data_IF_982014490531
#
_entry.id   IF_982014490531
#
_cell.length_a   1.000
_cell.length_b   1.000
_cell.length_c   1.000
_cell.angle_alpha   90.00
_cell.angle_beta   90.00
_cell.angle_gamma   90.00
#
_symmetry.space_group_name_H-M   'P 1'
#
loop_
_entity.id
_entity.type
_entity.pdbx_description
1 polymer ?
#
# COMPACT_ATOMS: atom_id res chain seq x y z
N UNK A 1 56.05 -9.00 1.32
CA UNK A 1 54.00 -9.65 0.68
C UNK A 1 53.62 -9.00 0.50
N UNK A 2 52.91 -7.91 -0.34
CA UNK A 2 51.55 -7.55 -0.13
C UNK A 2 50.57 -7.98 -1.68
N UNK A 3 49.54 -8.32 -0.75
CA UNK A 3 48.62 -9.03 -2.02
C UNK A 3 48.16 -7.69 -3.22
N UNK A 4 47.80 -8.11 -4.27
CA UNK A 4 47.09 -7.19 -5.24
C UNK A 4 45.76 -7.04 -5.17
N UNK A 5 45.22 -5.88 -5.02
CA UNK A 5 44.14 -5.89 -4.93
C UNK A 5 42.93 -5.49 -5.97
N UNK A 6 42.65 -6.35 -6.27
CA UNK A 6 41.93 -6.21 -7.43
C UNK A 6 40.63 -5.47 -7.29
N UNK A 7 40.93 -4.33 -7.72
CA UNK A 7 39.94 -2.90 -7.92
C UNK A 7 39.04 -3.54 -9.07
N UNK A 8 37.73 -4.28 -8.28
CA UNK A 8 36.39 -4.46 -9.29
C UNK A 8 35.81 -3.20 -9.83
N UNK A 9 36.65 -3.62 -11.09
CA UNK A 9 35.77 -2.70 -12.45
C UNK A 9 34.05 -2.60 -12.49
N UNK A 10 34.11 -1.40 -12.08
CA UNK A 10 31.97 -1.40 -11.77
C UNK A 10 31.44 -1.57 -13.68
N UNK A 11 31.94 -2.16 -14.56
CA UNK A 11 31.36 -2.53 -16.01
C UNK A 11 29.62 -1.98 -15.42
N UNK A 12 29.41 -0.78 -16.81
CA UNK A 12 28.17 -0.88 -16.93
C UNK A 12 26.69 -1.82 -17.43
N UNK A 13 26.18 -1.39 -17.33
CA UNK A 13 25.15 -2.88 -18.10
C UNK A 13 25.04 -2.12 -19.78
N UNK A 14 25.51 -0.51 -19.85
CA UNK A 14 25.53 -0.46 -21.06
C UNK A 14 27.07 -1.23 -22.05
N UNK A 15 27.65 -1.21 -21.05
CA UNK A 15 28.98 -1.96 -21.64
C UNK A 15 29.00 -2.91 -22.18
N UNK A 16 28.08 -3.72 -21.15
CA UNK A 16 27.54 -5.44 -21.62
C UNK A 16 27.10 -5.91 -22.85
N UNK A 17 25.76 -4.51 -22.77
CA UNK A 17 24.88 -4.59 -24.05
C UNK A 17 25.89 -3.97 -25.21
N UNK A 18 26.86 -3.07 -25.40
CA UNK A 18 28.05 -2.98 -26.40
C UNK A 18 28.87 -3.71 -26.67
N UNK A 19 29.19 -4.88 -25.54
CA UNK A 19 30.08 -5.94 -26.03
C UNK A 19 29.38 -6.61 -26.68
N UNK A 20 27.90 -7.37 -26.29
CA UNK A 20 27.15 -8.40 -27.05
C UNK A 20 26.65 -8.07 -28.16
N UNK A 21 26.57 -6.16 -28.52
CA UNK A 21 26.25 -6.28 -30.23
C UNK A 21 27.46 -6.42 -30.98
N UNK A 22 28.55 -5.88 -30.43
CA UNK A 22 29.66 -5.95 -30.44
C UNK A 22 30.51 -7.67 -31.32
N UNK A 23 30.06 -8.31 -30.84
CA UNK A 23 30.09 -9.99 -30.95
C UNK A 23 29.12 -9.92 -31.81
N UNK A 24 27.96 -9.78 -31.55
CA UNK A 24 26.85 -9.96 -32.63
C UNK A 24 26.91 -9.32 -33.87
N UNK A 25 27.61 -8.63 -33.82
CA UNK A 25 27.81 -8.11 -35.37
C UNK A 25 29.50 -8.36 -35.99
N UNK A 26 30.04 -9.28 -35.02
CA UNK A 26 31.55 -9.92 -35.77
C UNK A 26 32.22 -9.49 -36.04
N UNK A 27 32.11 -8.49 -35.21
CA UNK A 27 33.40 -7.18 -34.97
C UNK A 27 34.31 -7.61 -34.06
N UNK A 28 34.38 -8.48 -33.10
CA UNK A 28 35.18 -9.66 -32.50
C UNK A 28 34.47 -10.65 -32.43
N UNK A 29 35.97 -11.65 -32.82
CA UNK A 29 35.55 -12.73 -32.50
C UNK A 29 35.13 -13.94 -31.63
N UNK A 30 35.82 -13.56 -30.64
CA UNK A 30 35.76 -14.37 -29.57
C UNK A 30 35.30 -13.57 -27.94
N UNK A 31 34.45 -14.34 -27.24
CA UNK A 31 33.99 -13.67 -26.17
C UNK A 31 35.44 -12.88 -24.89
N UNK A 32 36.60 -13.98 -25.07
CA UNK A 32 37.29 -13.54 -24.07
C UNK A 32 37.75 -12.29 -25.09
N UNK A 33 38.14 -12.68 -26.26
CA UNK A 33 38.56 -10.79 -26.79
C UNK A 33 37.35 -9.56 -26.08
N UNK A 34 36.23 -9.96 -26.51
CA UNK A 34 35.79 -8.93 -26.27
C UNK A 34 35.38 -8.48 -24.58
N UNK A 35 35.59 -9.52 -24.19
CA UNK A 35 35.30 -9.32 -22.66
C UNK A 35 36.70 -8.25 -22.12
N UNK A 36 37.92 -8.48 -22.43
CA UNK A 36 38.91 -7.95 -22.31
C UNK A 36 38.76 -6.13 -23.48
N UNK A 37 38.30 -6.30 -24.06
CA UNK A 37 38.45 -4.79 -25.13
C UNK A 37 37.71 -3.72 -24.00
N UNK A 38 35.76 -4.70 -24.28
CA UNK A 38 35.37 -3.51 -23.20
C UNK A 38 35.53 -3.64 -21.61
N UNK A 39 36.28 -4.24 -20.82
CA UNK A 39 36.90 -4.34 -19.61
C UNK A 39 35.67 -5.01 -18.50
N UNK A 40 35.12 -5.93 -19.24
CA UNK A 40 33.83 -6.31 -18.44
C UNK A 40 34.35 -7.67 -18.28
N UNK A 41 33.46 -8.40 -16.91
CA UNK A 41 33.67 -9.49 -16.53
C UNK A 41 33.18 -10.14 -17.52
N UNK A 42 33.60 -11.93 -18.02
CA UNK A 42 33.52 -12.77 -18.99
C UNK A 42 32.31 -13.59 -18.13
N UNK A 43 32.19 -13.58 -17.25
CA UNK A 43 31.22 -14.46 -16.73
C UNK A 43 29.89 -13.63 -16.79
N UNK A 44 29.80 -12.48 -16.30
CA UNK A 44 28.25 -11.37 -16.26
C UNK A 44 27.95 -11.38 -18.23
N UNK A 45 29.40 -11.38 -19.17
CA UNK A 45 29.03 -11.34 -20.11
C UNK A 45 28.40 -12.85 -21.20
N UNK A 46 28.52 -13.62 -20.41
CA UNK A 46 28.29 -15.16 -20.64
C UNK A 46 26.72 -15.59 -20.37
N UNK A 47 26.42 -14.73 -19.08
CA UNK A 47 25.35 -15.34 -18.11
C UNK A 47 24.72 -14.75 -19.42
N UNK A 48 24.75 -12.92 -19.73
CA UNK A 48 24.41 -11.91 -19.89
C UNK A 48 23.67 -12.43 -21.52
N UNK A 49 24.39 -12.61 -22.08
CA UNK A 49 24.24 -13.57 -23.69
C UNK A 49 23.50 -14.83 -23.58
N UNK A 50 23.47 -15.53 -22.46
CA UNK A 50 22.27 -16.72 -22.12
C UNK A 50 21.15 -15.97 -21.88
N UNK A 51 21.09 -14.86 -22.27
CA UNK A 51 19.44 -14.44 -21.24
C UNK A 51 19.02 -13.96 -19.99
N UNK A 52 20.23 -14.07 -19.21
CA UNK A 52 20.28 -13.65 -17.36
C UNK A 52 20.22 -12.76 -17.05
N UNK A 53 19.04 -11.61 -17.18
CA UNK A 53 18.93 -10.05 -16.22
C UNK A 53 20.22 -10.08 -15.32
N UNK A 54 20.43 -8.70 -14.96
CA UNK A 54 21.08 -7.82 -14.29
C UNK A 54 19.73 -8.23 -12.91
N UNK A 55 20.56 -8.48 -12.00
CA UNK A 55 20.47 -8.86 -10.50
C UNK A 55 19.37 -7.68 -10.18
N UNK A 56 19.24 -6.36 -10.19
CA UNK A 56 18.60 -5.33 -10.42
C UNK A 56 17.16 -5.45 -11.47
N UNK A 57 17.45 -5.74 -12.46
CA UNK A 57 15.84 -6.47 -13.39
C UNK A 57 15.71 -7.79 -13.00
N UNK A 58 16.18 -8.39 -12.15
CA UNK A 58 15.40 -10.05 -11.96
C UNK A 58 14.47 -9.63 -10.56
N UNK A 59 12.96 -10.35 -11.05
CA UNK A 59 12.62 -10.49 -9.59
C UNK A 59 12.69 -10.86 -8.55
N UNK A 60 12.93 -10.28 -7.77
CA UNK A 60 13.49 -11.31 -6.30
C UNK A 60 12.63 -12.22 -5.77
N UNK A 61 13.08 -13.13 -5.65
CA UNK A 61 12.55 -15.10 -5.19
C UNK A 61 12.04 -14.77 -4.42
N UNK A 62 11.84 -13.42 -3.59
CA UNK A 62 10.94 -13.57 -2.23
C UNK A 62 9.05 -12.83 -2.36
N UNK A 63 8.91 -12.69 -3.77
CA UNK A 63 7.77 -11.87 -4.15
C UNK A 63 7.20 -13.60 -4.19
N UNK A 64 6.16 -14.15 -3.48
CA UNK A 64 5.14 -15.33 -3.07
C UNK A 64 3.96 -15.09 -4.01
N UNK A 65 3.67 -13.88 -4.40
CA UNK A 65 2.74 -13.23 -5.47
C UNK A 65 3.02 -12.69 -6.43
N UNK A 66 2.29 -13.18 -7.77
CA UNK A 66 2.17 -12.59 -9.00
C UNK A 66 2.33 -10.89 -8.94
N UNK A 67 2.89 -10.14 -9.71
CA UNK A 67 2.33 -9.10 -10.03
C UNK A 67 1.19 -8.64 -10.61
N UNK A 68 0.53 -9.02 -11.16
CA UNK A 68 -1.15 -9.02 -11.27
C UNK A 68 -2.10 -9.36 -9.62
N UNK A 69 -1.72 -10.35 -9.48
CA UNK A 69 -1.89 -10.63 -7.71
C UNK A 69 -2.03 -9.26 -7.01
N UNK A 70 -1.26 -8.63 -6.73
CA UNK A 70 -0.10 -7.32 -6.18
C UNK A 70 -1.44 -6.37 -6.31
N UNK A 71 -1.18 -6.62 -7.85
CA UNK A 71 -2.04 -4.93 -8.28
C UNK A 71 -3.57 -5.52 -8.20
N UNK A 72 -3.95 -6.54 -8.10
CA UNK A 72 -5.66 -6.77 -7.25
C UNK A 72 -5.74 -5.74 -6.04
N UNK A 73 -4.77 -6.78 -5.39
CA UNK A 73 -4.91 -6.60 -3.79
C UNK A 73 -4.96 -4.62 -3.79
N UNK A 74 -4.33 -4.11 -4.47
CA UNK A 74 -3.64 -2.50 -4.55
C UNK A 74 -5.35 -1.83 -5.13
N UNK A 75 -5.79 -2.39 -6.12
CA UNK A 75 -6.90 -2.00 -6.61
C UNK A 75 -7.96 -2.19 -5.23
N UNK A 76 -8.10 -2.79 -4.90
CA UNK A 76 -9.20 -3.66 -3.59
C UNK A 76 -8.68 -2.39 -2.50
N UNK A 77 -7.92 -2.32 -1.93
CA UNK A 77 -7.61 -1.44 -0.48
C UNK A 77 -7.72 -0.20 -1.00
N UNK A 78 -7.75 0.55 -2.08
CA UNK A 78 -7.83 2.02 -2.74
C UNK A 78 -9.89 1.96 -2.46
N UNK A 79 -10.43 0.76 -3.27
CA UNK A 79 -11.90 1.01 -3.01
C UNK A 79 -12.52 1.28 -1.92
N UNK A 80 -11.77 -0.09 -1.13
CA UNK A 80 -12.55 -0.33 0.63
C UNK A 80 -11.80 1.28 1.40
N UNK A 81 -10.80 1.96 1.07
CA UNK A 81 -10.03 2.94 1.79
C UNK A 81 -11.57 4.20 1.05
N UNK A 82 -11.82 4.25 -0.21
CA UNK A 82 -12.95 5.27 -0.81
C UNK A 82 -14.62 5.23 0.01
N UNK A 83 -14.08 3.84 0.19
CA UNK A 83 -15.77 3.54 0.74
C UNK A 83 -16.12 3.53 2.35
N UNK A 84 -14.90 4.17 3.23
CA UNK A 84 -13.81 4.31 4.55
C UNK A 84 -14.12 3.03 5.36
N UNK A 85 -14.08 1.91 4.96
CA UNK A 85 -13.42 1.25 5.45
C UNK A 85 -11.89 0.54 5.21
N UNK A 86 -10.95 1.39 5.30
CA UNK A 86 -9.14 1.14 4.77
C UNK A 86 -9.08 -0.34 5.95
N UNK A 87 -8.43 -1.33 5.13
CA UNK A 87 -8.25 -2.66 5.76
C UNK A 87 -6.94 -2.42 6.99
N UNK A 88 -6.80 -2.60 7.95
CA UNK A 88 -5.46 -3.50 8.27
C UNK A 88 -4.35 -4.17 7.83
N UNK A 89 -3.32 -4.12 8.39
CA UNK A 89 -2.25 -5.12 8.00
C UNK A 89 -2.63 -6.68 7.84
N UNK A 90 -3.71 -6.97 8.90
CA UNK A 90 -4.00 -8.43 9.54
C UNK A 90 -4.99 -8.39 8.09
N UNK A 91 -5.89 -7.63 8.02
CA UNK A 91 -6.58 -7.85 6.91
C UNK A 91 -6.45 -8.25 5.41
N UNK A 92 -5.33 -7.11 4.88
CA UNK A 92 -4.54 -7.09 3.66
C UNK A 92 -3.71 -8.58 3.74
N UNK A 93 -3.52 -9.02 4.46
CA UNK A 93 -2.68 -10.47 4.86
C UNK A 93 -3.71 -11.03 4.75
N UNK A 94 -4.83 -11.40 4.80
CA UNK A 94 -5.66 -12.57 4.68
C UNK A 94 -6.03 -12.10 3.41
N UNK A 95 -6.24 -11.10 2.70
CA UNK A 95 -6.77 -11.28 1.67
C UNK A 95 -5.73 -11.82 0.26
N UNK A 96 -3.99 -11.66 0.86
CA UNK A 96 -3.30 -12.45 0.06
C UNK A 96 -3.42 -13.54 0.49
N UNK A 97 -3.54 -14.39 1.43
CA UNK A 97 -3.58 -15.29 1.88
C UNK A 97 -4.67 -16.24 0.96
N UNK A 98 -5.64 -15.51 1.22
CA UNK A 98 -7.21 -15.95 0.61
C UNK A 98 -6.85 -15.97 -1.02
N UNK A 99 -5.80 -15.58 -1.88
CA UNK A 99 -5.32 -15.57 -3.41
C UNK A 99 -4.79 -16.50 -3.45
N UNK A 100 -3.28 -16.96 -2.17
CA UNK A 100 -2.49 -18.10 -2.48
C UNK A 100 -3.50 -19.14 -2.05
N UNK A 101 -4.19 -19.38 -1.16
CA UNK A 101 -4.98 -20.59 -1.18
C UNK A 101 -5.99 -20.97 -2.30
N UNK A 102 -6.63 -20.09 -3.11
CA UNK A 102 -6.76 -20.52 -4.32
C UNK A 102 -6.47 -20.80 -5.24
N UNK A 103 -4.85 -20.40 -5.06
CA UNK A 103 -3.78 -21.42 -6.40
C UNK A 103 -2.81 -22.68 -5.58
N UNK A 104 -3.60 -23.02 -4.83
CA UNK A 104 -2.80 -24.50 -3.89
C UNK A 104 -1.65 -23.76 -3.55
N UNK A 105 -1.28 -22.50 -3.07
CA UNK A 105 -0.14 -22.04 -2.53
C UNK A 105 -0.22 -21.75 -0.44
N UNK A 106 0.88 -22.02 -0.17
CA UNK A 106 0.90 -21.91 1.00
C UNK A 106 0.61 -20.08 1.50
N UNK A 107 0.60 -20.04 2.93
CA UNK A 107 0.74 -18.56 3.30
C UNK A 107 1.16 -17.79 3.47
N UNK A 108 1.41 -16.38 3.15
CA UNK A 108 2.45 -15.19 3.60
C UNK A 108 3.39 -15.06 4.82
N UNK A 109 4.26 -14.67 4.63
CA UNK A 109 4.77 -14.55 5.86
C UNK A 109 4.47 -12.85 7.04
N UNK A 110 4.69 -13.27 7.95
CA UNK A 110 3.96 -12.36 8.95
C UNK A 110 4.37 -10.57 8.45
N UNK A 111 5.47 -10.72 8.13
CA UNK A 111 5.64 -9.09 7.87
C UNK A 111 5.52 -8.92 6.31
N UNK A 112 5.16 -9.76 5.48
CA UNK A 112 4.61 -9.29 4.16
C UNK A 112 3.62 -8.28 3.85
N UNK A 113 2.96 -7.83 4.73
CA UNK A 113 1.85 -6.65 4.79
C UNK A 113 2.72 -5.10 5.02
N UNK A 114 3.51 -5.07 6.00
CA UNK A 114 4.55 -3.90 5.70
C UNK A 114 5.32 -3.86 5.10
N UNK A 115 6.62 -4.82 4.39
CA UNK A 115 7.39 -5.14 3.04
C UNK A 115 6.17 -4.63 2.06
N UNK A 116 5.15 -4.90 1.67
CA UNK A 116 4.41 -4.67 0.18
C UNK A 116 3.68 -3.38 0.71
N UNK A 117 3.22 -2.57 1.59
CA UNK A 117 3.48 -1.33 1.71
C UNK A 117 4.35 -0.40 1.50
N UNK A 118 5.11 -0.65 2.33
CA UNK A 118 6.76 -0.13 2.15
C UNK A 118 7.35 -0.22 0.46
N UNK A 119 6.85 -1.20 -0.34
CA UNK A 119 7.35 -0.85 -1.87
C UNK A 119 6.49 -0.55 -2.83
N UNK A 120 5.43 0.14 -2.26
CA UNK A 120 4.23 0.46 -2.89
C UNK A 120 3.70 1.76 -2.77
N UNK A 121 4.18 2.14 -3.84
CA UNK A 121 4.24 4.23 -3.55
C UNK A 121 2.47 4.75 -3.50
N UNK A 122 1.67 3.72 -4.09
CA UNK A 122 0.25 4.37 -4.12
C UNK A 122 -0.67 3.86 -2.73
N UNK A 123 0.14 3.35 -2.02
CA UNK A 123 -0.24 2.98 -0.33
C UNK A 123 0.38 3.60 0.26
N UNK A 124 -0.19 3.97 2.00
CA UNK A 124 0.66 4.53 2.82
C UNK A 124 -0.36 4.27 3.92
N UNK A 125 0.03 4.34 5.06
CA UNK A 125 -0.49 3.47 6.58
C UNK A 125 -0.81 5.09 7.40
N UNK A 126 -1.87 4.68 7.97
CA UNK A 126 -2.35 6.09 8.70
C UNK A 126 -3.62 5.41 9.66
N UNK A 127 -2.78 5.96 10.95
CA UNK A 127 -4.10 5.83 12.60
C UNK A 127 -5.45 5.90 11.80
N UNK A 128 -6.68 4.71 12.17
CA UNK A 128 -8.00 5.48 12.02
C UNK A 128 -8.47 6.02 13.38
N UNK A 129 -9.54 7.03 13.01
CA UNK A 129 -10.34 7.55 14.20
C UNK A 129 -11.33 6.93 14.39
N UNK A 130 -11.21 6.55 15.97
CA UNK A 130 -12.92 6.06 15.72
C UNK A 130 -14.05 6.93 15.24
N UNK A 131 -15.15 6.86 14.18
CA UNK A 131 -16.41 7.54 14.30
C UNK A 131 -17.50 6.73 15.12
N UNK A 132 -18.25 7.75 15.89
CA UNK A 132 -19.24 6.77 16.51
C UNK A 132 -19.92 6.76 15.84
N UNK A 133 -21.08 4.69 15.43
CA UNK A 133 -21.63 4.44 14.83
C UNK A 133 -23.08 5.55 15.15
N UNK A 134 -23.42 5.48 16.55
CA UNK A 134 -24.49 6.28 16.54
C UNK A 134 -24.80 7.39 15.66
N UNK A 135 -23.63 8.24 16.19
CA UNK A 135 -23.32 9.26 15.16
C UNK A 135 -23.30 9.23 13.81
N UNK A 136 -23.27 8.29 12.86
CA UNK A 136 -23.26 8.08 11.02
C UNK A 136 -24.11 7.56 11.16
N UNK A 137 -25.61 7.25 12.16
CA UNK A 137 -26.57 6.93 11.55
C UNK A 137 -27.72 7.74 12.45
N UNK A 138 -27.27 8.90 13.24
CA UNK A 138 -28.26 9.88 13.23
C UNK A 138 -27.78 11.12 12.58
N UNK A 139 -27.11 11.03 11.82
CA UNK A 139 -26.61 12.03 10.50
C UNK A 139 -27.31 12.14 9.63
N UNK A 140 -28.96 12.10 9.60
CA UNK A 140 -29.65 12.34 7.94
C UNK A 140 -29.46 13.87 8.42
N UNK A 141 -29.14 13.99 6.83
CA UNK A 141 -29.45 15.56 6.92
C UNK A 141 -30.54 16.44 6.74
N UNK A 142 -31.50 16.00 6.06
CA UNK A 142 -33.24 16.37 6.48
C UNK A 142 -33.23 16.53 7.88
N UNK A 143 -33.25 15.05 8.66
CA UNK A 143 -33.70 15.12 9.73
C UNK A 143 -33.10 16.35 10.68
N UNK A 144 -31.62 16.60 10.60
CA UNK A 144 -31.00 17.15 11.32
C UNK A 144 -31.26 18.75 10.90
N UNK A 145 -31.92 19.73 9.67
CA UNK A 145 -32.35 20.24 9.37
C UNK A 145 -33.84 20.92 9.54
N UNK A 146 -34.60 19.80 9.45
CA UNK A 146 -36.17 20.10 9.86
C UNK A 146 -35.95 19.97 11.79
N UNK A 147 -34.54 19.87 12.21
CA UNK A 147 -35.05 19.77 13.75
C UNK A 147 -34.11 21.21 14.33
N UNK A 148 -33.78 22.02 13.30
CA UNK A 148 -32.59 23.49 13.87
C UNK A 148 -33.48 24.34 13.37
N UNK A 149 -34.61 24.16 12.07
CA UNK A 149 -35.77 24.86 11.69
C UNK A 149 -36.75 24.87 12.90
N UNK A 150 -37.06 23.90 13.20
CA UNK A 150 -38.14 23.67 14.64
C UNK A 150 -37.50 24.83 15.84
N UNK A 151 -35.91 24.81 15.99
CA UNK A 151 -35.93 25.17 17.42
C UNK A 151 -35.65 26.46 17.23
N UNK A 152 -35.34 27.06 15.99
CA UNK A 152 -35.49 28.77 15.44
C UNK A 152 -36.56 29.29 15.22
N UNK A 153 -37.68 28.39 14.79
CA UNK A 153 -39.15 28.87 14.79
C UNK A 153 -39.43 28.84 16.35
N UNK A 154 -39.43 27.81 17.08
CA UNK A 154 -39.49 28.06 18.43
C UNK A 154 -39.12 29.06 20.00
N UNK A 155 -37.63 29.53 19.40
CA UNK A 155 -37.46 30.39 20.08
C UNK A 155 -37.42 31.47 20.03
N UNK A 156 -38.15 31.89 18.21
CA UNK A 156 -38.85 33.18 17.65
C UNK A 156 -39.96 33.29 18.39
N UNK A 157 -41.06 32.28 18.49
CA UNK A 157 -42.36 32.31 19.15
C UNK A 157 -42.42 32.66 20.55
N UNK A 158 -41.42 32.22 21.74
CA UNK A 158 -41.36 32.38 22.99
C UNK A 158 -40.22 33.81 22.85
N UNK A 159 -39.62 34.34 22.31
CA UNK A 159 -38.57 35.30 22.36
C UNK A 159 -37.26 34.97 23.24
N UNK A 160 -37.14 33.46 22.86
CA UNK A 160 -35.65 33.11 23.87
C UNK A 160 -34.61 33.48 23.14
N UNK A 161 -33.67 34.25 23.80
CA UNK A 161 -32.62 35.26 23.21
C UNK A 161 -31.31 33.62 23.18
N UNK A 162 -30.37 33.86 22.30
CA UNK A 162 -29.36 33.14 22.63
C UNK A 162 -28.84 33.11 23.51
N UNK A 163 -28.42 33.70 24.63
CA UNK A 163 -27.93 34.13 25.72
C UNK A 163 -28.52 33.20 26.76
N UNK A 164 -29.82 32.45 26.39
CA UNK A 164 -30.61 31.73 27.41
C UNK A 164 -30.71 30.75 26.39
N UNK A 165 -29.61 29.93 26.07
CA UNK A 165 -29.62 28.55 25.09
C UNK A 165 -28.59 28.12 26.16
N UNK A 166 -28.90 27.29 26.71
CA UNK A 166 -28.08 26.32 27.58
C UNK A 166 -27.35 25.21 26.97
N UNK A 167 -26.05 24.96 26.34
CA UNK A 167 -26.07 23.61 25.69
C UNK A 167 -26.05 22.24 27.16
N UNK A 168 -26.70 21.27 27.01
CA UNK A 168 -26.45 20.34 28.02
C UNK A 168 -26.73 19.04 27.32
N UNK A 169 -24.70 18.91 27.96
CA UNK A 169 -24.15 17.71 27.10
C UNK A 169 -24.27 16.53 28.40
N UNK A 170 -24.44 15.44 27.79
CA UNK A 170 -24.28 14.30 28.93
C UNK A 170 -22.91 13.66 28.28
N UNK A 171 -21.88 13.68 29.14
CA UNK A 171 -20.70 12.68 29.19
C UNK A 171 -20.38 11.39 28.86
N UNK A 172 -21.56 11.07 27.74
CA UNK A 172 -21.39 9.43 27.81
C UNK A 172 -20.56 8.88 27.97
N UNK A 173 -19.98 7.55 28.44
CA UNK A 173 -18.99 6.56 28.50
C UNK A 173 -19.39 5.70 27.36
N UNK A 174 -18.50 5.50 26.30
CA UNK A 174 -18.77 4.83 25.37
C UNK A 174 -18.52 3.34 25.58
N UNK A 175 -19.55 2.51 25.61
CA UNK A 175 -19.14 1.48 25.74
C UNK A 175 -18.87 0.52 23.99
N UNK A 176 -17.88 -0.07 23.68
CA UNK A 176 -17.75 0.06 22.70
C UNK A 176 -16.82 0.70 21.76
N UNK A 177 -15.55 0.75 22.33
CA UNK A 177 -14.38 1.10 21.67
C UNK A 177 -13.58 0.45 20.35
N UNK A 178 -14.04 1.27 18.97
CA UNK A 178 -13.39 1.08 18.27
C UNK A 178 -11.90 1.48 18.95
N UNK A 179 -10.95 0.91 18.89
CA UNK A 179 -9.42 1.37 19.34
C UNK A 179 -9.24 1.87 18.05
N UNK A 180 -8.26 3.00 18.03
CA UNK A 180 -7.22 3.54 17.09
C UNK A 180 -6.06 2.74 16.41
N UNK A 181 -6.67 1.62 15.43
CA UNK A 181 -6.15 1.11 14.57
C UNK A 181 -5.30 1.22 13.14
N UNK A 182 -3.99 0.92 12.81
CA UNK A 182 -3.09 1.11 12.25
C UNK A 182 -3.28 0.55 10.58
N UNK A 183 -4.28 1.32 9.71
CA UNK A 183 -5.00 1.14 8.42
C UNK A 183 -4.26 1.54 7.43
N UNK A 184 -4.32 0.86 6.04
CA UNK A 184 -3.51 1.03 5.11
C UNK A 184 -4.69 1.81 3.93
N UNK A 185 -4.23 2.70 3.15
CA UNK A 185 -4.85 3.50 2.59
C UNK A 185 -4.12 4.06 1.59
N UNK A 186 -4.94 4.65 0.87
CA UNK A 186 -3.89 5.57 -0.35
C UNK A 186 -3.45 6.85 -0.09
N UNK A 187 -1.99 6.98 -0.82
CA UNK A 187 -1.27 7.49 0.08
C UNK A 187 -1.38 9.13 -0.78
N UNK A 188 -2.33 9.49 -1.40
CA UNK A 188 -2.62 10.65 -2.23
C UNK A 188 -4.22 11.76 -1.10
N UNK A 189 -4.18 10.92 -0.18
CA UNK A 189 -5.45 11.33 1.05
C UNK A 189 -5.16 11.98 2.21
N UNK A 190 -5.30 13.25 1.79
CA UNK A 190 -5.00 14.25 3.22
C UNK A 190 -6.02 14.38 4.34
N UNK A 191 -5.86 13.94 5.57
CA UNK A 191 -6.29 13.56 6.88
C UNK A 191 -6.31 12.44 7.70
N UNK A 192 -7.12 12.59 8.67
CA UNK A 192 -7.48 11.11 8.76
C UNK A 192 -8.65 10.51 8.41
N UNK A 193 -8.34 8.72 8.08
CA UNK A 193 -10.13 8.41 8.07
C UNK A 193 -10.68 8.21 9.12
N UNK A 194 -11.99 8.38 8.73
CA UNK A 194 -13.06 7.75 10.03
C UNK A 194 -13.41 6.55 9.36
N UNK A 195 -13.46 5.38 10.53
CA UNK A 195 -13.99 4.12 9.98
C UNK A 195 -15.31 4.08 10.42
N UNK A 196 -15.99 3.68 9.12
CA UNK A 196 -17.33 3.62 9.56
C UNK A 196 -17.61 1.84 10.25
N UNK A 197 -18.60 1.16 11.40
CA UNK A 197 -18.74 -0.01 11.87
C UNK A 197 -19.30 -0.71 10.76
N UNK A 198 -18.32 -1.57 10.57
CA UNK A 198 -19.57 -2.74 9.53
C UNK A 198 -20.27 -3.51 10.65
N UNK A 199 -21.55 -3.30 10.35
CA UNK A 199 -22.79 -3.77 10.36
C UNK A 199 -22.65 -5.36 10.69
N UNK A 200 -23.08 -5.89 12.04
CA UNK A 200 -23.34 -7.64 12.27
C UNK A 200 -24.25 -7.56 11.55
N UNK A 201 -24.80 -8.20 10.23
CA UNK A 201 -25.48 -9.16 10.27
C UNK A 201 -25.36 -10.63 11.02
N UNK A 202 -26.48 -10.66 12.40
CA UNK A 202 -26.31 -11.75 13.40
C UNK A 202 -27.38 -12.52 12.86
N UNK A 203 -27.33 -13.89 12.55
CA UNK A 203 -27.84 -15.02 12.26
C UNK A 203 -29.03 -14.72 13.34
#
# INVERSE_FOLDING_TARGET
MPQPQQALLRSSEADIQLTILSLNRHQIKTVRAAAQTFNVPRTTLRDRRAGKPARRDCQPNSKKLMQLEEEVIVSYILDLDRRGFAPTYAAVRDMADKLLAARGAGQVWQKWPANFVRRTDSLTTRFNRAYDRQRALCEDPVLIRSWFELVEQTKAKYGICDEDVYNFDEGGFMMGKITNQLVVTGSERRGRPKAIQPGQCGQ
#
